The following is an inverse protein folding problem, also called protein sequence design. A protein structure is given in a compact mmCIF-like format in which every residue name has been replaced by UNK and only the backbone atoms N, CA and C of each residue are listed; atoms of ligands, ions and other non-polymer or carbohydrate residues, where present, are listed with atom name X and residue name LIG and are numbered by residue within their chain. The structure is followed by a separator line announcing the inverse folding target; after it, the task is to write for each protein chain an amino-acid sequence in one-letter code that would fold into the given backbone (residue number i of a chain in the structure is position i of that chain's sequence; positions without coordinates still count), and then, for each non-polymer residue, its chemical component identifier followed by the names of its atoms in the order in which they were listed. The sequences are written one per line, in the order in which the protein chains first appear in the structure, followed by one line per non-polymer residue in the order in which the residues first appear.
data_IF_669137138428
#
_entry.id   IF_669137138428
#
_cell.length_a   1.000
_cell.length_b   1.000
_cell.length_c   1.000
_cell.angle_alpha   90.00
_cell.angle_beta   90.00
_cell.angle_gamma   90.00
#
_symmetry.space_group_name_H-M   'P 1'
#
loop_
_entity.id
_entity.type
_entity.pdbx_description
1 polymer ?
#
# COMPACT_ATOMS: atom_id res chain seq x y z
N UNK A 1 13.21 6.59 -53.38
CA UNK A 1 13.45 7.03 -51.53
C UNK A 1 12.21 6.78 -51.30
N UNK A 2 11.73 5.68 -50.30
CA UNK A 2 10.97 5.20 -49.46
C UNK A 2 11.27 5.12 -47.71
N UNK A 3 11.16 5.89 -47.48
CA UNK A 3 11.27 5.94 -45.76
C UNK A 3 9.97 4.63 -45.42
N UNK A 4 10.12 3.29 -45.21
CA UNK A 4 9.16 2.87 -44.45
C UNK A 4 9.26 2.88 -43.08
N UNK A 5 8.02 3.29 -42.57
CA UNK A 5 7.28 3.42 -41.52
C UNK A 5 8.41 2.09 -39.88
N UNK A 6 8.84 3.12 -39.20
CA UNK A 6 9.44 2.72 -38.02
C UNK A 6 7.78 2.31 -37.13
N UNK A 7 7.57 1.01 -37.35
CA UNK A 7 6.56 0.18 -36.78
C UNK A 7 6.85 -0.21 -35.23
N UNK A 8 6.61 0.31 -34.28
CA UNK A 8 6.50 -0.17 -32.66
C UNK A 8 5.72 -1.12 -32.84
N UNK A 9 6.67 -2.17 -32.91
CA UNK A 9 6.57 -4.01 -32.34
C UNK A 9 6.24 -3.90 -30.85
N UNK A 10 5.12 -3.30 -30.66
CA UNK A 10 4.74 -3.33 -28.76
C UNK A 10 5.25 -4.79 -28.53
N UNK A 11 6.10 -5.21 -27.50
CA UNK A 11 6.78 -6.13 -26.85
C UNK A 11 4.83 -6.47 -26.08
N UNK A 12 5.17 -8.06 -26.24
CA UNK A 12 3.89 -8.96 -25.45
C UNK A 12 3.73 -8.12 -24.10
N UNK A 13 2.50 -7.83 -23.51
CA UNK A 13 2.47 -7.37 -22.50
C UNK A 13 3.05 -8.30 -21.09
N UNK A 14 4.31 -7.70 -20.92
CA UNK A 14 5.01 -8.46 -19.53
C UNK A 14 3.73 -8.90 -18.57
N UNK A 15 4.10 -9.75 -18.35
CA UNK A 15 3.28 -10.25 -16.97
C UNK A 15 3.54 -9.41 -15.95
N UNK A 16 4.48 -9.05 -15.63
CA UNK A 16 5.48 -7.99 -14.66
C UNK A 16 4.13 -7.14 -14.64
N UNK A 17 4.39 -6.56 -15.74
CA UNK A 17 3.27 -4.91 -15.99
C UNK A 17 2.37 -5.04 -16.02
N UNK A 18 1.04 -6.31 -16.19
CA UNK A 18 0.10 -6.68 -15.53
C UNK A 18 -0.20 -6.83 -14.36
N UNK A 19 0.66 -7.45 -13.45
CA UNK A 19 1.42 -7.77 -11.77
C UNK A 19 0.72 -6.59 -11.35
N UNK A 20 2.00 -5.22 -12.22
CA UNK A 20 2.29 -4.07 -11.10
C UNK A 20 1.11 -3.30 -11.45
N UNK A 21 0.91 -3.14 -12.13
CA UNK A 21 -0.94 -1.87 -12.46
C UNK A 21 -1.77 -2.68 -11.85
N UNK A 22 -1.88 -3.99 -11.30
CA UNK A 22 -3.00 -4.82 -10.60
C UNK A 22 -2.92 -4.73 -9.04
N UNK A 23 -1.37 -4.50 -8.66
CA UNK A 23 -0.67 -4.04 -7.07
C UNK A 23 -1.16 -3.03 -7.04
N UNK A 24 -0.75 -1.91 -7.87
CA UNK A 24 -1.35 -0.48 -7.99
C UNK A 24 -2.52 -0.02 -8.13
N UNK A 25 -3.41 -1.21 -8.48
CA UNK A 25 -4.89 -0.44 -8.71
C UNK A 25 -5.72 -0.94 -7.45
N UNK A 26 -4.99 -2.18 -7.08
CA UNK A 26 -5.26 -2.98 -5.85
C UNK A 26 -4.74 -2.83 -4.49
N UNK A 27 -4.27 -1.48 -4.63
CA UNK A 27 -3.33 -1.00 -3.62
C UNK A 27 -3.93 -0.69 -2.16
N UNK A 28 -5.70 -0.42 -1.91
CA UNK A 28 -6.52 -0.59 -1.15
C UNK A 28 -6.14 -1.52 -0.09
N UNK A 29 -6.43 -2.52 -0.71
CA UNK A 29 -6.18 -4.10 -0.10
C UNK A 29 -4.95 -4.05 0.97
N UNK A 30 -4.17 -4.02 0.67
CA UNK A 30 -2.70 -3.46 1.60
C UNK A 30 -2.58 -2.80 2.48
N UNK A 31 -3.65 -1.15 1.84
CA UNK A 31 -3.55 -0.29 2.73
C UNK A 31 -4.25 -0.25 4.05
N UNK A 32 -5.48 -1.45 3.71
CA UNK A 32 -7.08 -2.03 4.77
C UNK A 32 -6.09 -2.90 5.84
N UNK A 33 -4.69 -3.50 5.64
CA UNK A 33 -4.78 -4.83 6.30
C UNK A 33 -3.72 -3.72 7.20
N UNK A 34 -2.40 -2.85 6.44
CA UNK A 34 -1.84 -2.17 6.99
C UNK A 34 -2.09 -1.39 8.15
N UNK A 35 -3.61 -0.35 7.64
CA UNK A 35 -4.14 0.59 8.85
C UNK A 35 -4.74 -0.27 9.77
N UNK A 36 -5.73 -1.49 9.49
CA UNK A 36 -6.53 -2.42 10.91
C UNK A 36 -5.19 -2.42 11.10
N UNK A 37 -4.05 -2.88 11.16
CA UNK A 37 -2.80 -3.12 12.29
C UNK A 37 -2.15 -1.66 13.12
N UNK A 38 -2.14 -0.99 11.80
CA UNK A 38 -2.02 0.75 12.79
C UNK A 38 -2.74 0.99 14.05
N UNK A 39 -4.02 0.86 13.65
CA UNK A 39 -5.02 1.49 14.38
C UNK A 39 -5.14 -0.01 15.89
N UNK A 40 -4.93 -1.14 15.49
CA UNK A 40 -5.10 -2.02 16.42
C UNK A 40 -3.89 -1.95 17.67
N UNK A 41 -2.21 -1.15 16.97
CA UNK A 41 -1.24 -0.97 18.12
C UNK A 41 -1.77 0.29 18.27
N UNK A 42 -2.04 1.12 17.45
CA UNK A 42 -2.48 2.61 18.26
C UNK A 42 -3.24 2.69 19.72
N UNK A 43 -4.31 1.51 19.00
CA UNK A 43 -5.38 1.38 20.20
C UNK A 43 -4.78 0.66 21.51
N UNK A 44 -3.81 -0.36 21.17
CA UNK A 44 -3.33 -1.26 22.13
C UNK A 44 -2.46 -0.40 22.89
N UNK A 45 -1.74 0.87 22.56
CA UNK A 45 -0.23 1.49 23.27
C UNK A 45 -1.17 3.13 24.02
N UNK A 46 -2.47 3.38 23.17
CA UNK A 46 -3.34 4.36 23.60
C UNK A 46 -3.48 3.68 25.45
N UNK A 47 -4.11 2.34 25.26
CA UNK A 47 -5.11 1.59 26.16
C UNK A 47 -3.95 1.44 27.46
N UNK A 48 -3.19 1.09 27.15
CA UNK A 48 -1.42 0.51 28.00
C UNK A 48 -1.50 2.12 28.52
N UNK A 49 -1.16 3.03 27.88
CA UNK A 49 -0.99 4.24 28.21
C UNK A 49 -2.10 5.29 29.39
N UNK A 50 -3.09 4.92 29.24
CA UNK A 50 -4.01 5.25 29.72
C UNK A 50 -4.14 4.10 31.11
N UNK A 51 -4.11 2.74 31.06
CA UNK A 51 -4.35 2.16 32.31
C UNK A 51 -3.21 2.50 33.11
N UNK A 52 -1.80 2.54 32.57
CA UNK A 52 -0.10 2.86 33.36
C UNK A 52 -0.33 4.54 33.69
N UNK A 53 -1.56 5.29 33.60
CA UNK A 53 -1.84 6.61 34.20
C UNK A 53 -1.93 6.52 35.68
N UNK A 54 -0.86 6.95 36.81
CA UNK A 54 -0.86 6.90 38.23
C UNK A 54 -1.69 7.71 38.46
N UNK A 55 -2.50 8.14 39.48
CA UNK A 55 -3.26 9.60 39.46
C UNK A 55 -2.36 10.46 39.84
N UNK A 56 -2.01 11.54 39.20
CA UNK A 56 -0.85 12.52 39.82
C UNK A 56 -1.42 13.21 41.17
N UNK A 57 -1.31 12.99 42.58
CA UNK A 57 -1.79 14.13 43.39
C UNK A 57 -1.52 15.14 42.83
N UNK A 58 -2.63 15.91 43.69
CA UNK A 58 -2.48 17.31 43.00
C UNK A 58 -2.06 18.25 44.17
#
# INVERSE_FOLDING_TARGET
MSTESNQPTTPPPSFVKLAMRNMVRKGRQSLLHFGLTAVGLLGFITLVAWLGRPTLPQ
#
